data_IF_034947033929
#
_entry.id   IF_034947033929
#
_cell.length_a   1.000
_cell.length_b   1.000
_cell.length_c   1.000
_cell.angle_alpha   90.00
_cell.angle_beta   90.00
_cell.angle_gamma   90.00
#
_symmetry.space_group_name_H-M   'P 1'
#
loop_
_entity.id
_entity.type
_entity.pdbx_description
1 polymer ?
#
# COMPACT_ATOMS: atom_id res chain seq x y z
N UNK A 1 -28.86 32.53 -23.46
CA UNK A 1 -29.99 33.39 -23.91
C UNK A 1 -29.98 33.16 -25.31
N UNK A 2 -31.29 33.19 -25.62
CA UNK A 2 -31.73 33.22 -26.97
C UNK A 2 -31.43 33.88 -28.17
N UNK A 3 -30.79 35.52 -27.58
CA UNK A 3 -29.85 35.95 -28.40
C UNK A 3 -28.73 35.59 -29.17
N UNK A 4 -28.48 36.04 -30.43
CA UNK A 4 -27.85 35.57 -31.33
C UNK A 4 -26.29 37.01 -32.01
N UNK A 5 -25.47 36.71 -32.02
CA UNK A 5 -24.57 37.43 -32.34
C UNK A 5 -23.35 37.76 -31.25
N UNK A 6 -23.49 39.69 -31.18
CA UNK A 6 -22.82 40.01 -29.64
C UNK A 6 -23.06 40.34 -28.86
N UNK A 7 -25.08 40.04 -28.75
CA UNK A 7 -25.53 40.01 -27.91
C UNK A 7 -26.08 38.67 -27.30
N UNK A 8 -25.32 38.29 -27.96
CA UNK A 8 -24.73 36.49 -26.99
C UNK A 8 -23.90 36.01 -26.30
N UNK A 9 -22.88 36.92 -26.42
CA UNK A 9 -21.36 36.53 -25.90
C UNK A 9 -22.18 37.87 -24.10
N UNK A 10 -21.67 36.49 -23.38
CA UNK A 10 -21.70 36.85 -22.06
C UNK A 10 -20.19 37.11 -20.94
N UNK A 11 -20.43 37.87 -20.38
CA UNK A 11 -19.39 38.45 -19.55
C UNK A 11 -19.28 37.72 -18.44
N UNK A 12 -18.28 36.67 -17.21
CA UNK A 12 -18.64 36.28 -16.28
C UNK A 12 -17.93 36.92 -15.28
N UNK A 13 -18.09 37.40 -14.03
CA UNK A 13 -18.00 37.95 -12.62
C UNK A 13 -18.44 37.25 -11.70
N UNK A 14 -16.94 37.27 -10.47
CA UNK A 14 -17.43 36.71 -8.99
C UNK A 14 -17.85 38.05 -8.34
N UNK A 15 -19.04 38.35 -8.20
CA UNK A 15 -19.62 39.15 -7.20
C UNK A 15 -19.32 39.31 -5.80
N UNK A 16 -19.37 40.70 -5.37
CA UNK A 16 -18.94 40.88 -3.88
C UNK A 16 -17.50 39.56 -3.35
N UNK A 17 -16.53 40.01 -4.87
CA UNK A 17 -15.82 38.95 -4.17
C UNK A 17 -14.38 39.36 -3.52
N UNK A 18 -14.30 39.38 -2.10
CA UNK A 18 -13.58 40.45 -1.04
C UNK A 18 -12.30 39.02 -0.68
N UNK A 19 -12.11 37.89 -1.41
CA UNK A 19 -11.30 36.77 -1.24
C UNK A 19 -10.11 36.16 -2.23
N UNK A 20 -9.06 36.03 -2.09
CA UNK A 20 -7.98 35.66 -3.07
C UNK A 20 -8.14 34.26 -3.41
N UNK A 21 -8.95 33.39 -3.15
CA UNK A 21 -8.25 31.81 -3.22
C UNK A 21 -9.28 30.99 -4.59
N UNK A 22 -10.16 32.21 -5.45
CA UNK A 22 -10.45 31.59 -6.24
C UNK A 22 -10.78 33.27 -8.10
N UNK A 23 -10.85 32.48 -8.55
CA UNK A 23 -11.17 33.75 -9.79
C UNK A 23 -11.92 33.22 -11.15
N UNK A 24 -12.49 33.54 -11.81
CA UNK A 24 -13.30 33.44 -13.35
C UNK A 24 -12.89 33.66 -14.41
N UNK A 25 -12.51 32.87 -15.40
CA UNK A 25 -12.46 33.58 -16.74
C UNK A 25 -13.99 34.25 -17.49
N UNK A 26 -13.96 35.63 -17.70
CA UNK A 26 -14.85 36.47 -18.01
C UNK A 26 -15.01 35.79 -18.98
N UNK A 27 -14.85 35.33 -19.54
CA UNK A 27 -15.09 34.86 -21.59
C UNK A 27 -15.87 33.48 -21.34
N UNK A 28 -15.27 32.59 -20.75
CA UNK A 28 -15.80 30.99 -20.51
C UNK A 28 -16.65 30.68 -19.32
N UNK A 29 -16.53 31.55 -18.45
CA UNK A 29 -16.98 31.27 -17.06
C UNK A 29 -16.23 30.27 -16.37
N UNK A 30 -14.93 29.79 -16.98
CA UNK A 30 -14.04 28.75 -16.04
C UNK A 30 -13.90 29.30 -15.06
N UNK A 31 -14.03 28.67 -13.88
CA UNK A 31 -13.59 28.85 -12.44
C UNK A 31 -12.90 28.34 -12.22
N UNK A 32 -11.51 29.16 -11.33
CA UNK A 32 -9.99 28.41 -11.31
C UNK A 32 -9.62 28.83 -9.76
N UNK A 33 -8.71 27.94 -9.22
CA UNK A 33 -8.29 28.13 -8.41
C UNK A 33 -6.92 28.96 -8.47
N UNK A 34 -7.05 30.50 -7.01
CA UNK A 34 -5.77 30.94 -6.85
C UNK A 34 -4.90 30.73 -5.81
N UNK A 35 -5.45 30.59 -4.52
CA UNK A 35 -4.51 29.82 -3.68
C UNK A 35 -6.31 29.57 -2.36
N UNK A 36 -5.60 28.18 -2.37
CA UNK A 36 -6.38 27.62 -1.43
C UNK A 36 -5.66 26.85 0.06
N UNK A 37 -4.24 27.10 -0.04
CA UNK A 37 -3.45 26.42 0.66
C UNK A 37 -3.75 26.74 2.49
N UNK A 38 -3.83 25.72 3.13
CA UNK A 38 -4.09 25.46 4.56
C UNK A 38 -5.43 26.22 4.19
N UNK A 39 -6.36 26.05 3.53
CA UNK A 39 -7.77 26.40 3.80
C UNK A 39 -8.62 25.22 4.01
N UNK A 40 -9.88 25.32 4.28
CA UNK A 40 -10.65 24.47 4.65
C UNK A 40 -12.19 24.73 4.66
N UNK A 41 -13.08 23.95 4.03
CA UNK A 41 -14.46 24.23 4.35
C UNK A 41 -14.71 24.61 3.10
N UNK A 42 -16.45 24.86 2.88
CA UNK A 42 -17.09 25.63 1.63
C UNK A 42 -17.00 26.88 1.59
N UNK A 43 -17.20 27.14 0.59
CA UNK A 43 -16.76 28.63 -0.07
C UNK A 43 -18.16 29.05 -1.13
N UNK A 44 -18.91 29.95 -0.86
CA UNK A 44 -19.98 30.44 -1.41
C UNK A 44 -19.36 31.65 -2.29
N UNK A 45 -19.06 30.94 -3.60
CA UNK A 45 -18.77 32.16 -4.67
C UNK A 45 -20.12 32.54 -5.78
N UNK A 46 -20.80 33.72 -5.60
CA UNK A 46 -22.07 34.10 -6.39
C UNK A 46 -21.13 34.89 -7.79
N UNK A 47 -21.62 33.93 -8.72
CA UNK A 47 -21.42 33.99 -10.05
C UNK A 47 -22.18 35.32 -10.73
N UNK A 48 -21.88 36.35 -11.46
CA UNK A 48 -22.81 36.90 -12.46
C UNK A 48 -22.51 36.88 -14.26
N UNK A 49 -23.30 36.66 -14.72
CA UNK A 49 -23.02 36.14 -16.11
C UNK A 49 -24.29 37.91 -16.35
N UNK A 50 -23.31 38.34 -17.73
CA UNK A 50 -23.85 39.93 -18.18
C UNK A 50 -23.83 39.97 -19.37
N UNK A 51 -24.89 39.92 -20.30
CA UNK A 51 -24.63 40.37 -21.53
C UNK A 51 -24.38 41.72 -21.98
N UNK A 52 -24.09 41.87 -23.58
CA UNK A 52 -23.01 42.60 -23.96
C UNK A 52 -24.17 43.75 -24.93
N UNK A 53 -25.65 43.57 -24.28
CA UNK A 53 -26.58 44.42 -24.96
C UNK A 53 -26.70 45.99 -24.46
N UNK A 54 -26.90 46.71 -25.15
CA UNK A 54 -26.85 48.43 -25.56
C UNK A 54 -27.76 48.20 -23.78
N UNK A 55 -28.59 47.39 -23.48
CA UNK A 55 -29.51 47.93 -21.97
C UNK A 55 -28.42 46.49 -21.87
N UNK A 56 -27.82 46.31 -20.91
CA UNK A 56 -26.90 45.41 -20.27
C UNK A 56 -28.13 43.90 -18.97
N UNK A 57 -28.44 43.28 -19.31
CA UNK A 57 -28.65 42.39 -18.52
C UNK A 57 -27.96 41.43 -17.85
N UNK A 58 -28.48 41.34 -16.51
CA UNK A 58 -27.70 40.52 -15.61
C UNK A 58 -28.06 38.98 -15.03
N UNK A 59 -27.63 38.30 -15.18
CA UNK A 59 -28.22 36.91 -14.00
C UNK A 59 -27.38 36.57 -13.24
N UNK A 60 -27.48 35.78 -11.87
CA UNK A 60 -27.04 35.70 -10.94
C UNK A 60 -26.98 34.38 -10.68
N UNK A 61 -25.99 33.36 -9.68
CA UNK A 61 -26.12 32.16 -9.27
C UNK A 61 -24.74 32.13 -8.39
N UNK A 62 -25.03 31.00 -7.24
CA UNK A 62 -24.08 30.66 -6.21
C UNK A 62 -23.66 29.59 -6.62
N UNK A 63 -22.46 28.94 -6.87
CA UNK A 63 -21.44 28.34 -7.23
C UNK A 63 -20.78 28.06 -5.27
N UNK A 64 -20.55 26.63 -5.01
CA UNK A 64 -20.51 26.21 -3.99
C UNK A 64 -19.49 25.03 -3.78
N UNK A 65 -17.85 25.82 -3.40
CA UNK A 65 -17.03 25.00 -3.74
C UNK A 65 -16.53 24.64 -2.27
N UNK A 66 -16.20 23.26 -2.49
CA UNK A 66 -15.93 23.04 -1.40
C UNK A 66 -14.02 22.23 -1.69
N UNK A 67 -13.62 23.01 -0.10
CA UNK A 67 -12.07 22.33 -0.21
C UNK A 67 -11.87 21.80 0.83
N UNK A 68 -11.32 20.32 0.39
CA UNK A 68 -10.86 19.41 1.57
C UNK A 68 -9.61 19.27 2.08
N UNK A 69 -8.94 20.16 3.31
CA UNK A 69 -7.37 19.92 3.16
C UNK A 69 -6.49 18.49 3.39
N UNK A 70 -7.40 17.12 3.07
CA UNK A 70 -7.13 16.05 3.47
C UNK A 70 -6.32 15.70 1.57
N UNK A 71 -5.24 14.97 2.10
CA UNK A 71 -4.54 14.49 0.50
C UNK A 71 -5.26 13.35 0.58
N UNK A 72 -7.01 13.34 0.08
CA UNK A 72 -7.60 12.13 0.20
C UNK A 72 -7.01 10.62 0.09
N UNK A 73 -6.68 9.85 0.80
CA UNK A 73 -6.48 8.55 0.20
C UNK A 73 -7.97 8.05 0.07
N UNK A 74 -8.63 8.48 -0.32
CA UNK A 74 -9.86 7.97 -0.70
C UNK A 74 -10.37 8.34 -2.13
N UNK A 75 -8.95 8.39 -2.60
CA UNK A 75 -9.04 8.80 -4.52
C UNK A 75 -9.20 7.38 -5.20
N UNK A 76 -10.20 7.08 -5.90
CA UNK A 76 -10.23 5.94 -6.70
C UNK A 76 -9.91 6.15 -8.04
N UNK A 77 -9.14 5.50 -8.69
CA UNK A 77 -9.02 5.30 -10.05
C UNK A 77 -9.64 4.21 -11.05
N UNK A 78 -11.00 4.48 -11.51
CA UNK A 78 -11.14 3.96 -12.57
C UNK A 78 -10.62 4.16 -13.90
N UNK A 79 -10.11 2.57 -14.94
CA UNK A 79 -9.59 2.47 -15.66
C UNK A 79 -10.48 2.16 -16.76
N UNK A 80 -10.83 2.65 -17.99
CA UNK A 80 -11.43 2.33 -18.49
C UNK A 80 -11.20 2.14 -20.28
N UNK A 81 -11.33 0.80 -20.76
CA UNK A 81 -10.63 0.54 -22.03
C UNK A 81 -11.06 1.58 -23.35
N UNK A 82 -10.81 2.60 -23.05
CA UNK A 82 -11.29 4.36 -23.88
C UNK A 82 -10.76 5.44 -24.16
N UNK A 83 -10.41 5.41 -25.49
CA UNK A 83 -9.21 6.84 -25.63
C UNK A 83 -9.95 8.43 -24.88
N UNK A 84 -9.07 8.91 -24.38
CA UNK A 84 -9.57 10.12 -23.79
C UNK A 84 -10.65 11.11 -24.02
N UNK A 85 -10.00 11.34 -25.26
CA UNK A 85 -10.85 12.48 -25.96
C UNK A 85 -12.57 12.08 -26.46
N UNK A 86 -12.88 10.42 -26.09
CA UNK A 86 -14.12 9.95 -26.30
C UNK A 86 -14.45 9.86 -25.11
N UNK A 87 -13.43 9.43 -24.32
CA UNK A 87 -14.21 10.05 -22.34
C UNK A 87 -14.32 10.85 -21.99
N UNK A 88 -13.50 12.24 -22.16
CA UNK A 88 -13.99 13.43 -22.00
C UNK A 88 -15.13 13.58 -22.97
N UNK A 89 -15.26 13.83 -23.84
CA UNK A 89 -17.00 14.02 -24.80
C UNK A 89 -17.67 13.49 -24.39
N UNK A 90 -17.52 12.66 -23.15
CA UNK A 90 -18.91 11.64 -22.47
C UNK A 90 -18.71 12.11 -20.77
N UNK A 91 -17.95 12.89 -20.39
CA UNK A 91 -17.45 12.68 -18.95
C UNK A 91 -18.89 13.15 -18.28
N UNK A 92 -19.89 13.63 -18.39
CA UNK A 92 -20.96 13.79 -17.93
C UNK A 92 -22.04 12.78 -17.73
N UNK A 93 -21.91 11.86 -18.74
CA UNK A 93 -22.45 10.56 -19.15
C UNK A 93 -22.18 9.38 -18.15
N UNK A 94 -20.75 9.83 -17.94
CA UNK A 94 -19.81 8.85 -17.19
C UNK A 94 -19.78 8.89 -15.91
N UNK A 95 -19.92 10.10 -15.52
CA UNK A 95 -20.18 10.34 -13.96
C UNK A 95 -22.11 9.87 -13.81
N UNK A 96 -22.43 10.34 -14.81
CA UNK A 96 -23.98 9.60 -14.47
C UNK A 96 -24.19 7.97 -13.77
N UNK A 97 -23.37 7.58 -15.02
CA UNK A 97 -23.62 5.99 -14.84
C UNK A 97 -22.87 5.44 -13.58
N UNK A 98 -21.93 6.35 -13.15
CA UNK A 98 -21.10 5.69 -11.91
C UNK A 98 -22.26 6.81 -10.24
N UNK A 99 -22.67 7.42 -10.55
CA UNK A 99 -23.75 8.12 -9.48
C UNK A 99 -24.93 7.09 -9.60
N UNK A 100 -25.27 6.83 -10.30
CA UNK A 100 -26.56 5.31 -10.87
C UNK A 100 -26.26 4.56 -10.23
N UNK A 101 -25.09 4.12 -10.46
CA UNK A 101 -25.13 2.37 -10.25
C UNK A 101 -24.42 2.57 -8.79
N UNK A 102 -23.19 3.58 -8.11
CA UNK A 102 -22.81 3.59 -7.10
C UNK A 102 -23.84 3.99 -5.87
N UNK A 103 -25.25 5.10 -6.28
CA UNK A 103 -26.03 5.32 -5.18
C UNK A 103 -24.95 6.27 -4.51
N UNK A 104 -24.13 7.17 -4.75
CA UNK A 104 -23.37 8.35 -4.55
C UNK A 104 -23.09 9.21 -5.38
N UNK A 105 -23.27 10.52 -4.70
CA UNK A 105 -22.85 11.85 -5.38
C UNK A 105 -20.81 11.26 -5.53
N UNK A 106 -20.56 11.97 -7.24
CA UNK A 106 -18.95 11.26 -7.73
C UNK A 106 -19.05 12.02 -8.28
N UNK A 107 -17.22 12.99 -7.69
CA UNK A 107 -16.80 13.63 -8.30
C UNK A 107 -15.42 13.32 -9.06
N UNK A 108 -15.71 13.65 -10.51
CA UNK A 108 -14.31 13.24 -11.49
C UNK A 108 -13.26 14.67 -10.90
N UNK A 109 -12.23 14.32 -10.48
CA UNK A 109 -11.10 14.77 -9.71
C UNK A 109 -9.97 15.28 -11.12
N UNK A 110 -10.14 14.05 -11.73
CA UNK A 110 -9.09 14.27 -12.93
C UNK A 110 -9.21 13.05 -14.05
N UNK A 111 -9.02 13.55 -15.06
CA UNK A 111 -9.40 12.56 -16.17
C UNK A 111 -7.91 12.76 -17.13
N UNK A 112 -7.07 11.65 -17.07
CA UNK A 112 -5.68 11.73 -18.00
C UNK A 112 -5.24 10.48 -18.57
N UNK A 113 -5.01 9.95 -19.69
CA UNK A 113 -4.38 8.41 -20.36
C UNK A 113 -3.30 8.49 -19.62
N UNK A 114 -2.26 7.63 -19.48
CA UNK A 114 -0.98 7.13 -18.69
C UNK A 114 0.15 6.93 -20.29
N UNK A 115 0.40 8.64 -20.47
CA UNK A 115 1.85 8.16 -21.35
C UNK A 115 2.72 8.11 -20.76
N UNK A 116 3.14 7.42 -19.55
CA UNK A 116 4.15 7.32 -19.20
C UNK A 116 5.10 6.02 -19.05
N UNK A 117 4.14 4.71 -19.93
CA UNK A 117 4.89 3.93 -20.58
C UNK A 117 5.08 3.83 -21.75
N UNK A 118 6.11 4.86 -22.24
CA UNK A 118 6.54 4.87 -23.78
C UNK A 118 7.57 3.59 -23.99
N UNK A 119 7.64 2.66 -23.09
CA UNK A 119 8.61 1.35 -23.28
C UNK A 119 7.88 0.08 -23.56
N UNK A 120 6.59 0.19 -23.64
CA UNK A 120 5.99 -1.16 -23.75
C UNK A 120 5.15 -1.14 -25.13
N UNK A 121 5.17 -1.78 -26.41
CA UNK A 121 4.61 -1.54 -27.40
C UNK A 121 3.06 -2.15 -27.34
N UNK A 122 2.41 -1.66 -26.08
CA UNK A 122 0.72 -2.14 -26.60
C UNK A 122 -0.14 -1.34 -25.85
N UNK A 123 -0.69 -0.13 -26.35
CA UNK A 123 -2.67 0.50 -26.26
C UNK A 123 -2.78 1.41 -25.67
N UNK A 124 -2.78 2.84 -26.56
CA UNK A 124 -2.91 3.79 -26.66
C UNK A 124 -4.24 4.07 -25.98
N UNK A 125 -4.89 2.89 -25.75
CA UNK A 125 -6.73 2.76 -25.80
C UNK A 125 -7.36 3.09 -23.90
N UNK A 126 -6.65 2.97 -23.19
CA UNK A 126 -6.82 3.46 -22.18
C UNK A 126 -6.97 4.78 -21.19
N UNK A 127 -7.66 4.77 -20.58
CA UNK A 127 -7.97 6.07 -20.13
C UNK A 127 -8.57 6.07 -18.69
N UNK A 128 -7.47 6.42 -17.48
CA UNK A 128 -8.00 6.91 -16.02
C UNK A 128 -8.70 7.79 -15.82
N UNK A 129 -10.28 7.65 -15.01
CA UNK A 129 -10.73 8.79 -14.52
C UNK A 129 -10.47 8.83 -12.75
N UNK A 130 -9.84 9.25 -12.29
CA UNK A 130 -9.72 9.66 -10.60
C UNK A 130 -11.22 10.37 -9.96
N UNK A 131 -11.63 9.67 -9.06
CA UNK A 131 -12.78 9.74 -8.65
C UNK A 131 -12.89 9.84 -7.11
N UNK A 132 -13.89 10.49 -6.59
CA UNK A 132 -14.25 10.29 -4.92
C UNK A 132 -15.17 10.67 -5.08
N UNK A 133 -16.06 9.92 -3.82
CA UNK A 133 -17.27 9.67 -4.22
C UNK A 133 -17.74 10.49 -2.55
N UNK A 134 -19.36 10.86 -2.56
CA UNK A 134 -19.49 11.27 -0.90
C UNK A 134 -21.16 10.45 -1.03
N UNK A 135 -21.70 9.96 0.07
CA UNK A 135 -22.96 9.92 0.48
C UNK A 135 -23.55 10.80 0.45
N UNK A 136 -25.26 10.42 0.58
CA UNK A 136 -26.38 11.52 0.91
C UNK A 136 -26.04 12.62 1.83
N UNK A 137 -25.24 12.77 3.27
CA UNK A 137 -25.03 13.50 4.15
C UNK A 137 -23.62 14.27 3.92
N UNK A 138 -22.97 14.23 2.43
CA UNK A 138 -22.01 14.79 1.98
C UNK A 138 -20.50 14.56 2.81
N UNK A 139 -21.00 13.45 3.32
CA UNK A 139 -19.65 12.87 4.04
C UNK A 139 -18.70 11.99 2.68
N UNK A 140 -17.85 11.74 3.04
CA UNK A 140 -16.26 11.44 2.38
C UNK A 140 -16.65 9.88 1.96
N UNK A 141 -16.95 9.19 1.19
CA UNK A 141 -16.46 7.61 1.44
C UNK A 141 -15.58 7.00 0.93
N UNK A 142 -15.36 6.15 1.91
CA UNK A 142 -13.44 5.37 1.96
C UNK A 142 -13.45 4.98 0.63
N UNK A 143 -12.12 4.54 0.17
CA UNK A 143 -12.30 4.67 -1.29
C UNK A 143 -12.16 2.62 -1.38
N UNK A 144 -12.24 1.96 -0.30
CA UNK A 144 -12.21 0.58 -0.44
C UNK A 144 -13.92 0.00 0.03
N UNK A 145 -14.74 1.11 0.01
CA UNK A 145 -16.30 0.88 0.07
C UNK A 145 -16.28 1.32 -1.53
N UNK A 146 -15.71 2.44 -1.73
CA UNK A 146 -16.07 2.63 -3.70
C UNK A 146 -15.32 1.54 -4.59
N UNK A 147 -14.37 0.44 -4.08
CA UNK A 147 -13.51 -0.07 -4.74
C UNK A 147 -14.78 -0.95 -4.82
N UNK A 148 -15.24 -1.84 -3.61
CA UNK A 148 -16.01 -2.85 -3.30
C UNK A 148 -17.06 -2.79 -4.21
N UNK A 149 -18.03 -1.33 -4.08
CA UNK A 149 -18.98 -1.24 -4.80
C UNK A 149 -18.86 -1.07 -6.55
N UNK A 150 -17.64 -0.26 -6.66
CA UNK A 150 -17.36 -0.84 -8.24
C UNK A 150 -16.93 -2.04 -8.97
N UNK A 151 -16.71 -2.86 -8.23
CA UNK A 151 -16.38 -4.44 -8.75
C UNK A 151 -17.94 -5.02 -8.37
N UNK A 152 -18.92 -4.72 -7.06
CA UNK A 152 -19.92 -5.42 -6.78
C UNK A 152 -21.02 -4.85 -8.42
N UNK A 153 -20.76 -3.83 -9.16
CA UNK A 153 -21.62 -2.94 -9.92
C UNK A 153 -20.97 -3.28 -11.17
N UNK A 154 -19.69 -4.16 -11.56
CA UNK A 154 -18.90 -4.13 -12.71
C UNK A 154 -19.50 -3.79 -14.10
N UNK A 155 -20.47 -5.47 -14.08
CA UNK A 155 -21.25 -5.53 -14.94
C UNK A 155 -21.80 -4.80 -15.68
N UNK A 156 -23.02 -4.58 -14.59
CA UNK A 156 -24.17 -3.13 -14.61
C UNK A 156 -23.66 -2.08 -15.21
N UNK A 157 -22.22 -1.47 -14.85
CA UNK A 157 -21.40 -0.42 -15.37
C UNK A 157 -21.00 -0.32 -17.11
N UNK A 158 -20.41 -1.52 -17.01
CA UNK A 158 -19.82 -1.69 -18.25
C UNK A 158 -21.16 -1.77 -19.28
N UNK A 159 -22.09 -2.79 -19.33
CA UNK A 159 -23.23 -2.24 -20.03
C UNK A 159 -24.00 -0.94 -20.21
N UNK A 160 -23.98 -0.25 -19.52
CA UNK A 160 -24.85 1.64 -19.60
C UNK A 160 -23.36 1.85 -20.27
N UNK A 161 -22.11 1.79 -20.08
CA UNK A 161 -21.21 2.58 -20.95
C UNK A 161 -21.22 2.47 -22.15
N UNK A 162 -21.48 1.15 -22.63
CA UNK A 162 -20.98 0.03 -23.68
C UNK A 162 -22.66 1.40 -24.66
N UNK A 163 -23.59 1.32 -24.28
CA UNK A 163 -24.71 2.13 -24.67
C UNK A 163 -24.13 3.87 -24.82
N UNK A 164 -23.62 4.34 -24.18
CA UNK A 164 -22.98 5.44 -24.31
C UNK A 164 -21.86 5.56 -25.48
N UNK A 165 -20.71 4.51 -25.16
CA UNK A 165 -19.95 4.80 -26.12
C UNK A 165 -19.89 3.85 -27.34
N UNK A 166 -20.86 3.25 -27.40
CA UNK A 166 -21.62 2.45 -29.03
C UNK A 166 -20.66 1.52 -29.18
N UNK A 167 -19.82 0.64 -28.18
CA UNK A 167 -19.04 -0.41 -27.92
C UNK A 167 -18.53 -1.02 -26.76
N UNK A 168 -18.42 -2.43 -26.48
CA UNK A 168 -18.12 -3.05 -25.38
C UNK A 168 -17.14 -2.43 -24.59
N UNK A 169 -17.19 -1.98 -23.95
CA UNK A 169 -16.16 -1.13 -22.14
C UNK A 169 -15.92 -2.35 -21.69
N UNK A 170 -14.59 -2.10 -20.62
CA UNK A 170 -14.02 -2.82 -19.67
C UNK A 170 -13.53 -1.90 -19.05
N UNK A 171 -14.15 -2.30 -17.58
CA UNK A 171 -13.33 -1.76 -16.41
C UNK A 171 -12.60 -2.17 -15.56
N UNK A 172 -11.67 -1.42 -14.92
CA UNK A 172 -10.92 -2.23 -13.80
C UNK A 172 -10.17 -1.07 -13.05
N UNK A 173 -10.39 -1.18 -11.77
CA UNK A 173 -9.85 -0.30 -11.05
C UNK A 173 -8.33 -0.57 -10.89
N UNK A 174 -7.33 1.27 -10.45
CA UNK A 174 -5.96 0.79 -10.53
C UNK A 174 -6.26 0.21 -8.77
N UNK A 175 -5.16 -0.73 -8.46
CA UNK A 175 -4.98 -0.62 -7.10
C UNK A 175 -3.82 -0.08 -7.27
N UNK A 176 -3.84 1.13 -5.82
CA UNK A 176 -2.56 1.55 -5.86
C UNK A 176 -1.41 -0.02 -5.49
N UNK A 177 -0.33 0.29 -5.94
CA UNK A 177 0.63 -0.67 -5.68
C UNK A 177 0.62 -0.87 -4.26
N UNK A 178 0.51 -2.79 -4.21
CA UNK A 178 0.63 -2.87 -2.82
C UNK A 178 1.47 -2.39 -2.16
N UNK A 179 1.05 -1.93 -0.65
CA UNK A 179 2.30 -1.49 -0.13
C UNK A 179 3.83 -2.02 0.06
N UNK A 180 4.96 -1.45 -0.52
CA UNK A 180 5.47 -1.44 -0.11
C UNK A 180 5.35 -0.96 1.71
N UNK A 181 5.48 -2.14 2.53
CA UNK A 181 4.74 -2.13 3.15
C UNK A 181 5.32 -0.98 4.53
N UNK A 182 4.57 0.03 5.51
CA UNK A 182 4.98 1.07 6.29
C UNK A 182 5.60 1.14 6.72
N UNK A 183 7.05 1.72 6.96
CA UNK A 183 8.44 1.59 7.53
C UNK A 183 8.63 0.59 8.79
N UNK A 184 7.24 1.26 9.34
CA UNK A 184 7.02 0.52 10.81
C UNK A 184 6.85 -0.88 10.68
N UNK A 185 5.74 -1.52 9.77
CA UNK A 185 5.68 -3.25 9.48
C UNK A 185 6.95 -3.42 9.27
N UNK A 186 7.47 -3.14 8.39
CA UNK A 186 9.06 -3.64 7.49
C UNK A 186 9.48 -3.67 9.22
N UNK A 187 9.95 -2.83 10.05
CA UNK A 187 11.09 -2.73 11.29
C UNK A 187 10.42 -3.76 12.44
N UNK A 188 8.98 -3.69 12.32
CA UNK A 188 8.64 -4.82 13.13
C UNK A 188 8.87 -6.52 12.83
N UNK A 189 8.51 -6.16 11.64
CA UNK A 189 8.68 -8.27 10.67
C UNK A 189 9.90 -8.25 10.77
N UNK A 190 11.06 -6.98 10.51
CA UNK A 190 12.39 -7.52 10.54
C UNK A 190 12.90 -7.79 12.18
N UNK A 191 12.44 -6.94 12.79
CA UNK A 191 13.03 -6.60 13.90
C UNK A 191 12.48 -8.28 14.96
N UNK A 192 11.23 -8.68 14.69
CA UNK A 192 10.50 -10.30 15.04
C UNK A 192 11.71 -11.63 13.97
N UNK A 193 12.15 -11.27 12.96
CA UNK A 193 12.56 -12.45 11.98
C UNK A 193 13.96 -12.45 13.10
N UNK A 194 14.64 -11.12 13.40
CA UNK A 194 16.29 -10.94 13.92
C UNK A 194 15.81 -11.77 15.65
N UNK A 195 15.25 -11.33 16.24
CA UNK A 195 15.13 -12.25 17.73
C UNK A 195 14.67 -13.51 17.53
N UNK A 196 13.58 -14.08 16.37
CA UNK A 196 13.88 -15.58 16.24
C UNK A 196 15.00 -16.28 16.13
N UNK A 197 15.80 -15.87 14.86
CA UNK A 197 17.08 -16.57 14.55
C UNK A 197 18.25 -16.22 15.85
N UNK A 198 18.36 -15.05 16.69
CA UNK A 198 18.86 -15.21 17.39
C UNK A 198 18.41 -16.22 18.99
N UNK A 199 17.04 -16.32 19.32
CA UNK A 199 17.27 -17.30 19.72
C UNK A 199 17.52 -18.46 19.44
N UNK A 200 17.38 -18.70 18.07
CA UNK A 200 17.43 -20.29 17.66
C UNK A 200 18.80 -20.25 17.69
N UNK A 201 19.89 -19.61 17.04
CA UNK A 201 21.28 -19.52 17.26
C UNK A 201 22.01 -19.59 19.12
N UNK A 202 21.09 -19.36 19.79
CA UNK A 202 21.30 -19.94 21.63
C UNK A 202 20.85 -20.89 21.94
N UNK A 203 19.79 -21.30 21.00
CA UNK A 203 19.39 -22.52 21.81
C UNK A 203 20.67 -23.93 21.10
N UNK A 204 20.53 -23.42 19.80
CA UNK A 204 21.70 -24.09 19.15
C UNK A 204 23.07 -24.43 19.99
N UNK A 205 23.95 -23.32 20.25
CA UNK A 205 24.80 -22.60 21.41
C UNK A 205 24.41 -23.60 22.42
N UNK A 206 23.66 -23.20 23.20
CA UNK A 206 23.26 -24.00 24.70
C UNK A 206 23.31 -25.50 24.48
N UNK A 207 22.34 -26.05 23.15
CA UNK A 207 22.70 -27.51 23.10
C UNK A 207 23.91 -28.13 22.74
N UNK A 208 25.19 -27.15 22.17
CA UNK A 208 26.30 -27.70 21.27
C UNK A 208 27.16 -27.66 23.04
N UNK A 209 26.77 -26.32 23.90
CA UNK A 209 28.06 -26.48 24.87
C UNK A 209 27.28 -28.03 25.96
N UNK A 210 26.21 -28.25 26.30
CA UNK A 210 25.59 -29.34 26.97
C UNK A 210 26.31 -30.83 26.18
N UNK A 211 26.31 -30.59 25.01
CA UNK A 211 26.66 -31.83 24.21
C UNK A 211 28.71 -32.24 24.59
N UNK A 212 28.89 -30.68 24.30
CA UNK A 212 30.74 -31.37 24.63
C UNK A 212 30.74 -31.33 25.88
N UNK A 213 30.12 -30.56 27.19
CA UNK A 213 30.52 -31.51 28.61
C UNK A 213 29.94 -32.41 28.54
N UNK A 214 28.87 -33.00 28.05
CA UNK A 214 28.29 -34.65 28.09
C UNK A 214 29.90 -35.65 27.17
N UNK A 215 30.20 -34.79 26.34
CA UNK A 215 31.06 -36.00 25.76
C UNK A 215 32.78 -35.80 26.48
N UNK A 216 32.96 -34.99 27.41
CA UNK A 216 33.79 -34.78 28.08
C UNK A 216 33.99 -35.51 29.44
N UNK A 217 32.91 -35.43 30.05
CA UNK A 217 32.73 -36.85 31.15
C UNK A 217 32.80 -37.84 30.66
N UNK A 218 31.90 -38.11 29.59
CA UNK A 218 32.37 -39.52 29.22
C UNK A 218 33.56 -40.21 28.57
N UNK A 219 33.90 -39.28 28.21
CA UNK A 219 35.67 -39.41 27.79
C UNK A 219 36.74 -39.43 29.42
N UNK A 220 36.37 -38.41 30.43
CA UNK A 220 36.82 -38.60 31.89
C UNK A 220 36.81 -40.10 32.07
N UNK A 221 35.60 -40.87 32.18
CA UNK A 221 34.77 -41.79 32.57
C UNK A 221 35.54 -43.10 32.19
N UNK A 222 35.63 -43.14 30.47
CA UNK A 222 36.42 -44.10 30.26
C UNK A 222 37.66 -43.95 30.53
N UNK A 223 38.60 -43.05 30.41
CA UNK A 223 39.89 -42.71 30.99
C UNK A 223 40.01 -43.27 32.56
N UNK A 224 39.45 -42.86 33.66
CA UNK A 224 39.66 -43.57 34.14
C UNK A 224 39.08 -44.92 34.85
N UNK A 225 38.06 -45.90 34.00
CA UNK A 225 38.18 -47.21 33.97
C UNK A 225 39.32 -47.45 33.28
N UNK A 226 39.80 -46.98 32.09
CA UNK A 226 40.70 -47.55 31.59
C UNK A 226 42.21 -47.91 32.49
N UNK A 227 42.77 -46.69 33.73
CA UNK A 227 43.24 -46.91 34.32
C UNK A 227 43.15 -48.15 35.24
N UNK A 228 42.13 -48.33 35.91
CA UNK A 228 41.72 -49.05 37.03
C UNK A 228 41.69 -50.29 36.19
N UNK A 229 41.78 -50.58 34.83
CA UNK A 229 42.15 -51.93 34.30
C UNK A 229 43.17 -52.18 34.08
N UNK A 230 44.16 -51.12 33.48
CA UNK A 230 45.47 -51.27 33.83
C UNK A 230 46.01 -51.28 35.06
N UNK A 231 45.42 -51.19 36.14
CA UNK A 231 46.06 -51.70 37.96
C UNK A 231 45.64 -52.77 38.28
N UNK A 232 44.94 -53.74 37.49
CA UNK A 232 44.94 -55.25 37.82
C UNK A 232 45.40 -56.02 36.74
N UNK A 233 46.82 -55.72 36.12
CA UNK A 233 48.08 -56.69 35.85
C UNK A 233 48.30 -57.80 36.72
N UNK A 234 47.68 -58.58 36.47
CA UNK A 234 48.56 -60.10 37.52
C UNK A 234 49.75 -60.54 37.39
N UNK A 235 50.48 -60.43 39.00
CA UNK A 235 51.46 -61.08 38.94
C UNK A 235 51.83 -62.03 38.89
N UNK A 236 51.34 -62.82 38.14
CA UNK A 236 52.44 -64.31 37.91
C UNK A 236 52.22 -64.87 36.30
N UNK A 237 53.59 -64.36 36.04
CA UNK A 237 54.13 -64.97 34.82
C UNK A 237 55.35 -64.99 34.93
N UNK A 238 55.98 -65.71 34.45
CA UNK A 238 57.52 -67.09 34.42
C UNK A 238 57.38 -67.71 35.90
N UNK A 239 58.16 -68.91 35.58
CA UNK A 239 58.80 -69.61 34.31
C UNK A 239 59.34 -70.76 34.24
N UNK A 240 59.36 -71.67 33.20
CA UNK A 240 60.46 -72.69 33.48
C UNK A 240 61.67 -72.87 33.72
N UNK A 241 62.26 -73.36 34.61
CA UNK A 241 63.16 -74.52 34.35
C UNK A 241 63.71 -75.06 36.29
N UNK A 242 63.98 -76.07 36.69
CA UNK A 242 63.84 -76.14 38.06
C UNK A 242 65.78 -76.12 38.25
N UNK A 243 65.65 -75.90 39.43
CA UNK A 243 66.49 -77.06 40.65
C UNK A 243 66.20 -77.08 42.05
N UNK A 244 65.86 -78.01 42.50
CA UNK A 244 66.05 -78.37 44.07
C UNK A 244 67.40 -78.80 44.78
N UNK A 245 67.34 -77.69 45.45
CA UNK A 245 68.52 -78.25 47.14
C UNK A 245 69.39 -76.98 46.79
N UNK A 246 69.39 -76.37 48.41
CA UNK A 246 69.56 -76.85 49.76
C UNK A 246 69.46 -75.47 50.25
N UNK A 247 68.97 -75.96 51.94
CA UNK A 247 68.82 -75.36 53.16
C UNK A 247 69.93 -75.08 53.82
N UNK A 248 69.83 -73.75 54.23
CA UNK A 248 70.97 -73.38 55.78
C UNK A 248 70.39 -71.83 55.77
N UNK A 249 69.92 -71.10 56.80
CA UNK A 249 70.23 -70.91 58.29
C UNK A 249 71.47 -70.00 58.24
N UNK A 250 71.32 -69.00 58.60
CA UNK A 250 71.10 -68.62 60.02
C UNK A 250 71.11 -67.26 60.01
N UNK A 251 70.32 -66.27 61.76
CA UNK A 251 70.56 -65.65 62.38
C UNK A 251 70.62 -63.61 62.26
N UNK A 252 70.00 -62.91 62.31
CA UNK A 252 70.05 -62.06 63.64
C UNK A 252 69.18 -60.81 63.99
N UNK A 253 68.40 -61.55 64.99
CA UNK A 253 68.13 -60.52 65.86
C UNK A 253 67.28 -58.96 65.43
N UNK A 254 66.11 -58.75 66.60
CA UNK A 254 65.19 -57.45 66.26
C UNK A 254 66.05 -56.22 67.60
N UNK A 255 65.81 -55.52 67.45
CA UNK A 255 64.72 -54.15 68.21
C UNK A 255 64.63 -53.54 67.30
#
# INVERSE_FOLDING_TARGET
DPDSGENGRLLYSLVNHQSNEFDIDENTGQVFTVSVAGKAGTFYLEVQATDQGTSRLTARTTVNVTVDPSSSNNIVVVVLNEMINIVERNIVEVKRVLEDKLAWNVYIVDVYSDESERKARSSTDATCVKIIAFDEANQEVPAEDVKRKLREQKSNIEIELEKIFSRPVTTSIEEAPADSASPELIATIVLSVLLACSLIGFLVYVAFTIKRKRKQEQQYLIKQRAEIAEGIDNPWASDKNGSVKSLEKLEHINN
#
